data_IF_530418215420
#
_entry.id   IF_530418215420
#
_cell.length_a   1.000
_cell.length_b   1.000
_cell.length_c   1.000
_cell.angle_alpha   90.00
_cell.angle_beta   90.00
_cell.angle_gamma   90.00
#
_symmetry.space_group_name_H-M   'P 1'
#
loop_
_entity.id
_entity.type
_entity.pdbx_description
1 polymer ?
#
# COMPACT_ATOMS: atom_id res chain seq x y z
N UNK A 1 -8.37 7.71 21.49
CA UNK A 1 -8.09 6.39 20.93
C UNK A 1 -8.75 5.58 20.09
N UNK A 2 -9.97 5.73 19.66
CA UNK A 2 -10.48 4.70 18.87
C UNK A 2 -10.89 6.13 17.86
N UNK A 3 -10.67 6.84 17.89
CA UNK A 3 -10.89 8.41 16.58
C UNK A 3 -9.83 8.19 16.15
N UNK A 4 -8.77 7.72 16.03
CA UNK A 4 -7.38 7.90 15.39
C UNK A 4 -6.74 6.50 14.53
N UNK A 5 -7.54 5.27 14.56
CA UNK A 5 -7.40 4.14 14.40
C UNK A 5 -8.70 4.73 12.78
N UNK A 6 -10.08 4.81 13.18
CA UNK A 6 -10.85 5.26 12.09
C UNK A 6 -10.44 6.17 11.18
N UNK A 7 -9.77 7.48 11.70
CA UNK A 7 -9.47 8.44 10.62
C UNK A 7 -7.72 8.17 9.91
N UNK A 8 -7.04 6.95 10.27
CA UNK A 8 -6.26 6.55 9.52
C UNK A 8 -6.76 5.85 8.27
N UNK A 9 -7.88 4.87 8.73
CA UNK A 9 -8.47 3.84 7.89
C UNK A 9 -9.36 4.90 7.18
N UNK A 10 -10.01 5.75 7.18
CA UNK A 10 -10.80 6.39 6.01
C UNK A 10 -9.74 7.63 5.31
N UNK A 11 -8.68 7.85 5.71
CA UNK A 11 -7.42 8.34 5.55
C UNK A 11 -6.56 7.50 4.32
N UNK A 12 -6.72 6.28 4.46
CA UNK A 12 -6.08 5.07 3.57
C UNK A 12 -7.55 5.08 2.53
N UNK A 13 -8.64 5.13 3.06
CA UNK A 13 -9.62 4.64 2.23
C UNK A 13 -9.42 5.89 0.80
N UNK A 14 -9.32 7.17 1.14
CA UNK A 14 -9.52 7.82 0.47
C UNK A 14 -7.77 8.20 -0.66
N UNK A 15 -7.12 7.96 0.12
CA UNK A 15 -5.91 7.56 -1.03
C UNK A 15 -5.66 6.96 -1.96
N UNK A 16 -6.06 5.57 -1.68
CA UNK A 16 -6.92 4.20 -2.48
C UNK A 16 -7.65 4.71 -3.94
N UNK A 17 -8.86 5.48 -3.34
CA UNK A 17 -9.56 6.47 -4.11
C UNK A 17 -8.86 7.32 -5.12
N UNK A 18 -7.68 8.32 -4.61
CA UNK A 18 -7.25 9.42 -5.23
C UNK A 18 -6.24 9.10 -6.25
N UNK A 19 -5.66 7.72 -5.72
CA UNK A 19 -4.64 7.27 -6.67
C UNK A 19 -5.55 6.15 -7.78
N UNK A 20 -6.68 6.23 -7.94
CA UNK A 20 -7.49 5.91 -8.93
C UNK A 20 -7.38 4.25 -8.58
N UNK A 21 -7.03 3.19 -7.81
CA UNK A 21 -7.16 1.91 -7.75
C UNK A 21 -8.73 1.69 -7.98
N UNK A 22 -9.06 0.68 -8.36
CA UNK A 22 -10.10 -0.13 -8.58
C UNK A 22 -11.58 -0.25 -7.53
N UNK A 23 -12.68 -0.07 -7.43
CA UNK A 23 -13.33 -0.30 -6.18
C UNK A 23 -13.27 -1.09 -5.48
N UNK A 24 -12.68 -2.77 -5.61
CA UNK A 24 -12.39 -3.82 -5.41
C UNK A 24 -11.16 -3.31 -4.58
N UNK A 25 -10.44 -2.17 -4.32
CA UNK A 25 -9.29 -2.23 -3.54
C UNK A 25 -9.80 -0.99 -2.80
N UNK A 26 -10.82 -0.62 -3.07
CA UNK A 26 -11.34 0.16 -2.02
C UNK A 26 -12.10 0.21 -0.45
N UNK A 27 -11.55 -1.00 -0.07
CA UNK A 27 -11.92 -1.62 1.49
C UNK A 27 -11.03 -1.64 2.62
N UNK A 28 -11.50 -1.74 3.35
CA UNK A 28 -10.78 -1.75 5.00
C UNK A 28 -9.58 -2.48 4.84
N UNK A 29 -9.50 -4.01 4.26
CA UNK A 29 -8.15 -4.87 4.34
C UNK A 29 -7.53 -3.87 3.34
N UNK A 30 -7.94 -3.49 2.27
CA UNK A 30 -6.82 -2.67 1.31
C UNK A 30 -6.30 -1.40 2.05
N UNK A 31 -6.98 -0.76 2.97
CA UNK A 31 -6.65 0.23 3.64
C UNK A 31 -6.05 0.15 4.50
N UNK A 32 -5.68 -1.08 5.63
CA UNK A 32 -4.72 -1.64 6.21
C UNK A 32 -3.81 -2.66 5.64
N UNK A 33 -3.91 -3.07 4.80
CA UNK A 33 -2.14 -3.31 4.00
C UNK A 33 -1.68 -2.23 3.36
N UNK A 34 -1.91 -1.32 3.06
CA UNK A 34 -1.24 0.42 3.28
C UNK A 34 -1.03 0.72 4.13
N UNK A 35 -1.18 0.68 5.13
CA UNK A 35 -1.15 0.95 6.84
C UNK A 35 -0.11 0.57 7.12
N UNK A 36 0.11 -1.34 7.08
CA UNK A 36 1.03 -1.86 7.70
C UNK A 36 2.21 -1.64 6.26
N UNK A 37 2.31 -1.85 5.29
CA UNK A 37 3.15 -1.15 4.71
C UNK A 37 3.84 0.18 4.65
N UNK A 38 3.48 1.56 5.44
CA UNK A 38 3.68 2.64 5.65
C UNK A 38 4.31 2.63 7.14
N UNK A 39 4.10 1.33 7.82
CA UNK A 39 4.03 1.14 9.16
C UNK A 39 3.87 2.21 10.05
N UNK A 40 2.14 2.92 9.70
CA UNK A 40 1.43 3.85 10.54
C UNK A 40 0.62 3.99 11.27
N UNK A 41 0.69 3.34 12.74
CA UNK A 41 0.07 3.30 13.58
C UNK A 41 -1.33 4.08 13.86
N UNK A 42 -1.81 4.21 14.92
CA UNK A 42 -3.47 5.15 15.00
C UNK A 42 -2.37 6.66 15.47
N UNK A 43 -2.58 7.52 15.19
CA UNK A 43 -2.01 8.52 15.70
C UNK A 43 -0.25 9.27 15.42
N UNK A 44 0.01 8.34 14.50
CA UNK A 44 1.14 8.69 13.56
C UNK A 44 1.36 9.21 12.63
N UNK A 45 1.80 10.44 12.26
CA UNK A 45 1.72 11.45 10.97
C UNK A 45 2.06 10.85 9.45
N UNK A 46 1.09 11.03 8.35
CA UNK A 46 1.79 10.53 7.41
C UNK A 46 2.80 10.73 7.20
N UNK A 47 3.77 11.73 7.24
CA UNK A 47 5.10 12.47 7.34
C UNK A 47 6.08 11.57 8.39
N UNK A 48 5.45 10.38 8.74
CA UNK A 48 6.32 9.50 9.20
C UNK A 48 6.08 8.40 8.91
N UNK A 49 5.48 8.09 7.93
CA UNK A 49 5.33 6.67 7.44
C UNK A 49 6.76 5.96 6.71
N UNK A 50 7.23 4.95 6.49
CA UNK A 50 8.13 4.12 6.43
C UNK A 50 7.83 3.00 5.12
N UNK A 51 8.66 2.38 4.74
CA UNK A 51 8.28 1.14 3.77
C UNK A 51 9.11 -0.15 4.09
N UNK A 52 8.53 -0.71 5.41
CA UNK A 52 9.55 -2.14 5.57
C UNK A 52 9.10 -3.13 4.70
N UNK A 53 10.29 -3.93 4.63
CA UNK A 53 9.90 -5.53 4.06
C UNK A 53 8.64 -6.01 4.70
N UNK A 54 7.62 -6.51 3.91
CA UNK A 54 6.55 -7.32 4.99
C UNK A 54 5.85 -8.28 4.03
N UNK A 55 5.71 -9.56 4.40
CA UNK A 55 5.04 -10.32 3.85
C UNK A 55 3.82 -10.22 4.12
N UNK A 56 2.86 -11.28 4.01
CA UNK A 56 0.94 -11.40 3.82
C UNK A 56 0.82 -11.63 5.29
N UNK A 57 1.62 -12.55 5.87
CA UNK A 57 1.27 -12.61 7.74
C UNK A 57 1.86 -12.09 8.60
N UNK A 58 3.04 -11.44 8.33
CA UNK A 58 3.56 -10.01 9.06
C UNK A 58 2.26 -8.88 9.05
N UNK A 59 1.88 -8.39 7.77
CA UNK A 59 1.01 -7.81 7.80
C UNK A 59 -0.99 -7.97 7.83
N UNK A 60 -1.44 -9.09 8.33
CA UNK A 60 -2.28 -9.46 8.89
C UNK A 60 -1.88 -9.49 10.56
N UNK A 61 -0.95 -9.85 11.43
CA UNK A 61 -0.08 -9.26 12.60
C UNK A 61 -0.62 -8.20 12.48
N UNK A 62 0.25 -7.09 11.91
CA UNK A 62 0.55 -6.16 12.46
C UNK A 62 -0.84 -5.44 12.43
N UNK A 63 -1.98 -5.99 11.58
CA UNK A 63 -3.35 -5.27 11.47
C UNK A 63 -4.31 -5.32 12.62
N UNK A 64 -4.04 -6.77 13.05
CA UNK A 64 -4.27 -6.60 14.08
C UNK A 64 -3.90 -6.64 16.00
N UNK A 65 -2.49 -6.17 15.44
CA UNK A 65 -2.01 -5.68 16.74
C UNK A 65 -2.17 -3.88 16.85
N UNK A 66 -2.29 -3.41 15.55
CA UNK A 66 -2.85 -1.79 15.54
C UNK A 66 -4.02 -1.70 15.73
N UNK A 67 -4.63 -2.23 14.55
CA UNK A 67 -6.30 -2.15 14.40
C UNK A 67 -6.91 -2.66 14.87
N UNK A 68 -6.60 -3.69 16.09
CA UNK A 68 -7.96 -4.77 16.36
C UNK A 68 -8.15 -5.43 15.34
N UNK A 69 -8.09 -5.79 13.96
CA UNK A 69 -8.47 -6.18 12.52
C UNK A 69 -8.18 -7.94 12.68
N UNK A 70 -8.89 -8.67 13.23
CA UNK A 70 -8.15 -10.24 13.33
C UNK A 70 -8.64 -10.82 12.08
N UNK A 71 -7.80 -11.70 11.14
CA UNK A 71 -8.40 -12.19 10.17
C UNK A 71 -7.81 -13.71 10.28
N UNK A 72 -9.09 -14.30 10.27
CA UNK A 72 -8.73 -15.76 9.55
C UNK A 72 -7.47 -16.44 8.95
N UNK A 73 -6.93 -17.14 8.89
CA UNK A 73 -5.88 -17.91 8.41
C UNK A 73 -5.85 -18.04 6.82
N UNK A 74 -6.90 -18.41 6.47
CA UNK A 74 -7.63 -18.65 5.50
C UNK A 74 -7.47 -17.27 4.28
N UNK A 75 -7.93 -16.19 5.10
CA UNK A 75 -7.62 -14.76 4.72
C UNK A 75 -6.68 -13.97 3.70
N UNK A 76 -5.63 -15.08 3.78
CA UNK A 76 -4.22 -14.82 3.70
C UNK A 76 -3.72 -14.62 1.91
N UNK A 77 -5.00 -15.58 1.29
CA UNK A 77 -4.57 -15.73 -0.05
C UNK A 77 -5.53 -15.12 -0.73
N UNK A 78 -6.92 -14.08 0.31
CA UNK A 78 -7.37 -12.79 -0.45
C UNK A 78 -6.45 -12.15 -0.23
N UNK A 79 -5.98 -11.44 1.32
CA UNK A 79 -4.60 -10.46 1.06
C UNK A 79 -3.71 -10.21 -0.17
N UNK A 80 -3.24 -11.29 -0.33
CA UNK A 80 -2.05 -11.72 -1.34
C UNK A 80 -2.88 -11.38 -2.94
N UNK A 81 -3.53 -11.76 -3.24
CA UNK A 81 -4.40 -12.06 -4.91
C UNK A 81 -5.12 -10.71 -4.76
N UNK A 82 -6.17 -10.47 -3.62
CA UNK A 82 -7.36 -9.21 -4.06
C UNK A 82 -6.64 -7.97 -3.61
N UNK A 83 -5.32 -7.96 -2.79
CA UNK A 83 -4.93 -6.63 -2.26
C UNK A 83 -3.72 -6.13 -2.64
N UNK A 84 -2.48 -7.65 -2.24
CA UNK A 84 -1.33 -7.24 -2.49
C UNK A 84 -0.54 -7.13 -4.33
N UNK A 85 -1.49 -8.21 -4.82
CA UNK A 85 -1.19 -7.98 -6.15
C UNK A 85 -1.63 -7.18 -7.09
N UNK A 86 -2.61 -6.42 -6.81
CA UNK A 86 -3.26 -5.49 -7.19
C UNK A 86 -2.24 -4.19 -6.64
N UNK A 87 -2.01 -3.97 -5.89
CA UNK A 87 -0.96 -3.07 -5.45
C UNK A 87 0.64 -3.08 -6.19
N UNK A 88 0.46 -3.94 -6.55
CA UNK A 88 1.55 -4.57 -7.69
C UNK A 88 1.66 -3.85 -8.76
N UNK A 89 0.75 -4.53 -9.35
CA UNK A 89 0.08 -4.49 -10.86
C UNK A 89 -0.39 -2.83 -10.88
N UNK A 90 -0.94 -1.88 -9.80
CA UNK A 90 -0.83 -0.80 -9.87
C UNK A 90 0.38 0.14 -9.52
N UNK A 91 1.31 -0.75 -8.99
CA UNK A 91 2.81 -0.51 -9.08
C UNK A 91 2.76 0.37 -7.96
N UNK A 92 2.04 0.57 -7.07
CA UNK A 92 2.13 1.05 -5.36
C UNK A 92 2.88 0.55 -4.69
N UNK A 93 3.26 -1.19 -4.86
CA UNK A 93 3.98 -1.58 -4.33
C UNK A 93 5.11 -2.56 -5.14
N UNK A 94 6.11 -2.66 -4.44
CA UNK A 94 7.12 -3.88 -5.27
C UNK A 94 7.15 -5.38 -4.85
N UNK A 95 7.38 -6.21 -5.96
CA UNK A 95 7.30 -7.38 -5.49
C UNK A 95 9.11 -7.66 -5.29
N UNK A 96 8.97 -8.37 -4.07
CA UNK A 96 10.39 -8.79 -3.94
C UNK A 96 11.63 -7.96 -4.06
N UNK A 97 11.68 -6.66 -3.45
CA UNK A 97 12.66 -5.57 -3.77
C UNK A 97 13.66 -5.91 -3.34
N UNK A 98 13.89 -7.20 -2.05
CA UNK A 98 15.07 -7.53 -1.17
C UNK A 98 15.80 -8.70 -2.24
N UNK A 99 15.22 -9.37 -3.10
CA UNK A 99 15.64 -10.78 -3.72
C UNK A 99 14.92 -10.82 -5.26
N UNK A 100 15.53 -9.80 -6.24
CA UNK A 100 13.94 -9.79 -7.19
C UNK A 100 14.53 -11.08 -8.07
N UNK A 101 15.44 -12.23 -7.98
CA UNK A 101 15.31 -13.51 -8.60
C UNK A 101 14.39 -14.69 -7.89
N UNK A 102 13.83 -14.37 -6.33
CA UNK A 102 13.09 -14.97 -5.86
C UNK A 102 12.39 -15.97 -6.40
N UNK A 103 12.18 -17.12 -6.23
CA UNK A 103 11.27 -17.83 -6.92
C UNK A 103 10.10 -17.23 -6.87
N UNK A 104 8.60 -17.66 -7.70
CA UNK A 104 7.69 -17.03 -7.54
C UNK A 104 6.57 -17.87 -6.68
N UNK A 105 6.83 -19.07 -6.60
CA UNK A 105 6.22 -19.98 -5.44
C UNK A 105 6.94 -19.92 -3.98
N UNK A 106 7.66 -19.10 -3.61
CA UNK A 106 8.72 -18.89 -2.49
C UNK A 106 7.52 -18.45 -1.20
N UNK A 107 7.36 -19.03 -0.30
CA UNK A 107 6.94 -18.59 0.96
C UNK A 107 7.24 -17.43 1.22
N UNK A 108 8.68 -17.13 1.30
CA UNK A 108 9.51 -16.15 1.66
C UNK A 108 8.77 -14.44 0.72
N UNK A 109 7.95 -14.62 0.28
CA UNK A 109 7.52 -13.28 -0.67
C UNK A 109 7.15 -12.25 0.57
N UNK A 110 7.66 -10.92 0.08
CA UNK A 110 7.63 -9.71 1.05
C UNK A 110 7.48 -8.90 -0.46
N UNK A 111 6.74 -7.94 0.47
CA UNK A 111 6.02 -6.52 0.04
C UNK A 111 6.49 -5.26 0.23
N UNK A 112 6.82 -4.49 -0.27
CA UNK A 112 7.07 -2.79 0.06
C UNK A 112 7.03 -1.78 -0.57
N UNK A 113 6.49 -0.62 0.08
CA UNK A 113 5.58 0.08 -0.72
C UNK A 113 6.84 0.82 -1.56
N UNK A 114 6.10 1.44 -2.97
CA UNK A 114 7.01 1.79 -3.75
C UNK A 114 7.94 3.54 -3.23
N UNK A 115 9.45 3.26 -3.32
CA UNK A 115 9.50 4.87 -2.70
C UNK A 115 8.84 5.83 -3.28
N UNK A 116 8.52 6.61 -4.49
CA UNK A 116 8.14 7.54 -4.72
C UNK A 116 6.35 7.49 -4.56
N UNK A 117 5.83 6.28 -4.30
CA UNK A 117 4.67 6.56 -3.65
C UNK A 117 4.89 6.85 -2.26
N UNK A 118 5.65 6.35 -1.63
CA UNK A 118 5.84 6.63 -0.07
C UNK A 118 6.36 8.10 -0.22
N UNK A 119 7.33 8.76 -0.89
CA UNK A 119 7.57 10.30 -0.98
C UNK A 119 5.94 11.22 -1.31
N UNK A 120 5.15 10.50 -1.86
CA UNK A 120 3.84 11.25 -2.30
C UNK A 120 3.00 11.35 -0.87
N UNK A 121 3.41 10.14 -0.53
CA UNK A 121 1.99 9.35 0.70
C UNK A 121 2.12 10.45 2.29
N UNK A 122 3.86 10.66 2.03
CA UNK A 122 4.23 11.19 3.25
C UNK A 122 3.63 13.09 3.16
N UNK A 123 3.07 13.75 2.26
CA UNK A 123 2.57 14.72 1.77
C UNK A 123 1.02 14.56 2.01
N UNK A 124 0.40 13.54 2.55
CA UNK A 124 -1.02 13.68 2.56
C UNK A 124 -1.46 14.08 3.42
N UNK A 125 -2.63 15.17 3.54
CA UNK A 125 -2.90 16.01 4.53
C UNK A 125 -2.10 17.51 4.40
N UNK A 126 -1.35 17.72 3.42
CA UNK A 126 -0.62 19.05 3.38
C UNK A 126 -1.22 19.42 2.21
N UNK A 127 -0.47 20.78 2.26
CA UNK A 127 -0.92 22.03 0.78
C UNK A 127 -0.24 21.57 -0.34
N UNK A 128 0.43 20.20 -0.13
CA UNK A 128 1.44 19.70 -1.58
C UNK A 128 0.75 18.76 -1.93
N UNK A 129 -0.36 18.04 -1.23
CA UNK A 129 -0.76 16.75 -1.78
C UNK A 129 -1.48 16.98 -3.10
N UNK A 130 -2.21 17.92 -3.11
CA UNK A 130 -2.74 17.57 -4.43
C UNK A 130 -1.73 17.52 -5.78
N UNK A 131 -0.65 18.71 -5.87
CA UNK A 131 0.63 18.45 -6.75
C UNK A 131 1.15 17.81 -6.95
N UNK A 132 1.74 17.22 -5.85
CA UNK A 132 2.07 15.60 -5.88
C UNK A 132 1.10 14.88 -6.37
N UNK A 133 0.49 14.72 -5.67
CA UNK A 133 -0.91 13.54 -6.60
C UNK A 133 -0.33 14.18 -7.74
N UNK A 134 -0.76 14.87 -8.69
CA UNK A 134 -1.11 15.32 -10.04
C UNK A 134 -0.09 14.66 -10.58
N UNK A 135 1.89 15.43 -10.43
CA UNK A 135 3.01 15.00 -10.64
C UNK A 135 3.15 13.92 -10.70
N UNK A 136 2.66 13.00 -9.64
CA UNK A 136 3.39 11.28 -9.57
C UNK A 136 2.20 10.61 -10.84
N UNK A 137 1.06 10.84 -10.82
CA UNK A 137 0.02 10.28 -11.88
C UNK A 137 0.82 10.76 -13.15
N UNK A 138 1.31 11.73 -13.90
CA UNK A 138 1.49 12.26 -14.89
C UNK A 138 2.73 11.67 -15.01
N UNK A 139 3.68 11.02 -14.35
CA UNK A 139 5.09 10.65 -14.80
C UNK A 139 4.69 8.98 -14.25
N UNK A 140 3.69 8.45 -13.68
CA UNK A 140 3.66 6.80 -13.72
C UNK A 140 2.52 6.97 -15.40
N UNK A 141 1.86 7.50 -15.70
CA UNK A 141 1.39 6.96 -17.56
C UNK A 141 2.25 7.31 -18.36
N UNK A 142 3.84 8.67 -18.07
CA UNK A 142 4.64 8.64 -18.68
C UNK A 142 5.25 7.43 -18.86
N UNK A 143 5.56 6.69 -17.58
CA UNK A 143 6.10 5.17 -17.67
C UNK A 143 5.89 4.09 -17.95
N UNK A 144 4.30 4.24 -18.23
CA UNK A 144 3.72 2.92 -18.79
C UNK A 144 3.73 3.08 -20.12
N UNK A 145 3.19 4.32 -20.45
CA UNK A 145 3.35 4.68 -22.20
C UNK A 145 4.74 4.23 -22.36
N UNK A 146 5.87 4.16 -22.29
CA UNK A 146 7.08 3.84 -22.08
C UNK A 146 7.26 2.36 -22.57
N UNK A 147 7.09 1.95 -21.33
CA UNK A 147 7.28 0.50 -21.46
C UNK A 147 5.91 -0.54 -22.68
N UNK A 148 4.67 0.18 -22.60
CA UNK A 148 4.14 -0.26 -23.96
C UNK A 148 4.22 0.05 -25.10
N UNK A 149 5.53 0.86 -25.21
CA UNK A 149 6.25 1.08 -26.63
C UNK A 149 7.07 0.40 -27.23
N UNK A 150 7.72 0.11 -25.80
CA UNK A 150 8.72 -1.03 -26.13
C UNK A 150 9.00 -2.50 -25.95
N UNK A 151 7.63 -2.80 -26.19
CA UNK A 151 6.59 -4.49 -26.41
C UNK A 151 6.56 -4.77 -27.77
#
# INVERSE_FOLDING_TARGET
>A
MTNDKNDHIEAALQILASLGLPRAQQNERSALCLLALLNLTPGTPWARASNPLMGITPIMDWAREHYDKVYAPNTRETVRRQTMHQFVDAGLALYNPDQPDRPVNSPKAVYQIEPAALALLRTFGTPRWHDNLTAYLAERETLAARYTKER
#
